data_IF_378379088271
#
_entry.id   IF_378379088271
#
_cell.length_a   1.000
_cell.length_b   1.000
_cell.length_c   1.000
_cell.angle_alpha   90.00
_cell.angle_beta   90.00
_cell.angle_gamma   90.00
#
_symmetry.space_group_name_H-M   'P 1'
#
loop_
_entity.id
_entity.type
_entity.pdbx_description
1 polymer ?
#
# COMPACT_ATOMS: atom_id res chain seq x y z
N UNK A 1 -0.67 -8.87 -6.75
CA UNK A 1 -0.36 -8.00 -5.30
C UNK A 1 -1.03 -6.71 -5.45
N UNK A 2 -1.41 -6.63 -4.39
CA UNK A 2 -2.37 -5.19 -3.52
C UNK A 2 -1.52 -4.75 -2.51
N UNK A 3 -1.59 -3.66 -3.05
CA UNK A 3 -1.07 -2.50 -1.77
C UNK A 3 -1.53 -1.05 -1.40
N UNK A 4 -1.93 -1.26 0.01
CA UNK A 4 -2.49 0.06 0.67
C UNK A 4 -1.49 0.94 1.19
N UNK A 5 -1.67 1.95 0.60
CA UNK A 5 -0.36 3.23 1.55
C UNK A 5 -0.60 3.97 2.37
N UNK A 6 -0.92 4.53 3.44
CA UNK A 6 -1.73 5.45 4.11
C UNK A 6 -0.33 6.45 5.16
N UNK A 7 -1.23 7.47 5.08
CA UNK A 7 -0.48 8.49 5.28
C UNK A 7 -0.10 9.13 6.77
N UNK A 8 0.77 8.50 7.61
CA UNK A 8 0.95 8.33 9.26
C UNK A 8 0.54 10.06 9.65
N UNK A 9 0.00 10.29 10.99
CA UNK A 9 -0.35 11.40 11.47
C UNK A 9 -0.94 12.38 10.52
N UNK A 10 -1.39 11.91 9.45
CA UNK A 10 -1.59 12.88 8.92
C UNK A 10 -3.39 13.54 9.71
N UNK A 11 -4.18 13.18 10.58
CA UNK A 11 -4.97 13.18 10.94
C UNK A 11 -4.52 14.35 11.93
N UNK A 12 -3.35 14.54 12.96
CA UNK A 12 -2.81 15.25 14.11
C UNK A 12 -2.04 16.34 13.08
N UNK A 13 -1.82 16.08 12.20
CA UNK A 13 -1.12 17.24 11.04
C UNK A 13 -2.00 17.90 10.61
N UNK A 14 -3.03 17.49 9.92
CA UNK A 14 -4.44 18.55 9.38
C UNK A 14 -5.12 18.79 10.31
N UNK A 15 -5.20 18.39 11.52
CA UNK A 15 -5.54 19.57 12.70
C UNK A 15 -4.79 20.76 12.89
N UNK A 16 -3.55 21.03 12.55
CA UNK A 16 -2.88 22.19 12.83
C UNK A 16 -2.71 23.15 11.64
N UNK A 17 -2.94 23.04 10.23
CA UNK A 17 -3.20 23.47 9.11
C UNK A 17 -4.17 23.83 8.53
N UNK A 18 -4.25 25.10 7.38
CA UNK A 18 -5.56 25.16 6.85
C UNK A 18 -6.41 24.21 6.14
N UNK A 19 -7.28 23.96 5.36
CA UNK A 19 -7.95 23.08 4.79
C UNK A 19 -7.29 23.13 3.41
N UNK A 20 -6.57 24.34 2.60
CA UNK A 20 -6.00 24.75 1.52
C UNK A 20 -4.76 24.03 1.58
N UNK A 21 -3.49 24.13 2.52
CA UNK A 21 -2.58 23.45 2.73
C UNK A 21 -2.36 21.91 2.91
N UNK A 22 -3.92 21.89 3.53
CA UNK A 22 -3.56 19.99 3.54
C UNK A 22 -3.75 19.35 1.92
N UNK A 23 -4.95 19.99 1.12
CA UNK A 23 -5.12 19.70 0.08
C UNK A 23 -3.95 19.54 -1.04
N UNK A 24 -2.74 20.38 -1.03
CA UNK A 24 -2.20 20.81 -1.28
C UNK A 24 -0.92 19.94 -1.12
N UNK A 25 -0.53 19.67 -0.23
CA UNK A 25 0.14 18.40 0.23
C UNK A 25 -0.25 16.96 0.04
N UNK A 26 -1.35 16.97 0.11
CA UNK A 26 -2.18 15.60 -0.59
C UNK A 26 -1.61 15.49 -1.72
N UNK A 27 -2.16 16.63 -2.97
CA UNK A 27 -1.80 16.64 -4.08
C UNK A 27 -0.53 16.52 -4.42
N UNK A 28 0.52 17.13 -3.83
CA UNK A 28 1.84 17.04 -4.14
C UNK A 28 2.30 15.30 -3.54
N UNK A 29 1.99 14.69 -2.42
CA UNK A 29 2.16 13.20 -2.34
C UNK A 29 1.50 12.59 -3.14
N UNK A 30 0.80 12.65 -3.61
CA UNK A 30 -0.01 11.64 -4.44
C UNK A 30 0.84 12.10 -6.15
N UNK A 31 0.52 13.07 -6.08
CA UNK A 31 1.14 13.48 -7.84
C UNK A 31 2.69 12.51 -7.63
N UNK A 32 3.40 12.55 -6.70
CA UNK A 32 5.04 11.80 -6.76
C UNK A 32 4.59 9.80 -6.35
N UNK A 33 3.30 9.64 -5.95
CA UNK A 33 3.02 8.52 -5.91
C UNK A 33 2.75 7.78 -7.45
N UNK A 34 1.81 8.74 -8.21
CA UNK A 34 1.40 8.98 -9.50
C UNK A 34 2.84 8.52 -10.79
N UNK A 35 3.52 9.38 -10.10
CA UNK A 35 5.07 9.17 -11.07
C UNK A 35 5.32 7.42 -10.96
N UNK A 36 5.59 7.40 -9.44
CA UNK A 36 6.33 5.98 -8.94
C UNK A 36 5.30 5.05 -9.38
N UNK A 37 3.87 5.20 -9.10
CA UNK A 37 3.35 3.97 -9.95
C UNK A 37 3.52 3.77 -11.74
N UNK A 38 3.54 4.99 -12.83
CA UNK A 38 3.83 4.53 -13.93
C UNK A 38 5.34 4.41 -14.30
N UNK A 39 6.01 4.73 -13.18
CA UNK A 39 7.58 4.10 -13.75
C UNK A 39 7.73 2.50 -13.24
N UNK A 40 6.72 2.46 -12.36
CA UNK A 40 6.84 0.77 -12.19
C UNK A 40 5.73 -0.17 -12.62
N UNK A 41 5.00 0.61 -13.88
CA UNK A 41 3.93 -0.11 -14.71
C UNK A 41 3.16 -0.82 -13.67
N UNK A 42 2.78 -0.21 -12.48
CA UNK A 42 1.57 -0.51 -11.62
C UNK A 42 0.34 0.06 -12.34
N UNK A 43 -0.72 -0.48 -11.36
CA UNK A 43 -1.99 0.20 -11.32
C UNK A 43 -2.90 1.01 -10.57
N UNK A 44 -3.10 2.34 -10.17
CA UNK A 44 -3.68 3.13 -9.55
C UNK A 44 -5.15 2.78 -9.42
N UNK A 45 -5.95 2.31 -7.85
CA UNK A 45 -6.59 2.04 -8.46
C UNK A 45 -7.73 2.93 -7.91
N UNK A 46 -7.06 3.59 -6.85
CA UNK A 46 -7.85 4.96 -6.42
C UNK A 46 -7.21 5.33 -4.73
N UNK A 47 -7.64 6.54 -4.69
CA UNK A 47 -7.92 7.17 -3.26
C UNK A 47 -8.95 6.95 -2.08
N UNK A 48 -8.68 6.88 -0.79
CA UNK A 48 -9.78 7.23 0.11
C UNK A 48 -9.22 8.05 1.27
N UNK A 49 -9.36 9.19 1.13
CA UNK A 49 -9.18 9.88 2.18
C UNK A 49 -7.05 10.11 1.62
N UNK A 50 -6.21 10.28 2.56
CA UNK A 50 -5.50 9.70 3.12
C UNK A 50 -4.39 8.58 2.33
N UNK A 51 -5.96 7.69 2.01
CA UNK A 51 -5.38 6.18 1.74
C UNK A 51 -5.14 5.75 0.16
N UNK A 52 -3.78 5.15 -0.51
CA UNK A 52 -3.46 5.29 -2.33
C UNK A 52 -3.29 3.80 -2.01
N UNK A 53 -4.25 3.22 -3.05
CA UNK A 53 -4.15 2.13 -3.21
C UNK A 53 -3.78 1.92 -4.90
N UNK A 54 -3.07 0.74 -4.47
CA UNK A 54 -2.08 0.43 -6.04
C UNK A 54 -2.00 -1.00 -6.20
N UNK A 55 -2.27 -1.81 -7.44
CA UNK A 55 -1.91 -3.00 -7.87
C UNK A 55 -0.69 -3.57 -8.62
N UNK A 56 -0.38 -4.78 -8.24
CA UNK A 56 0.26 -5.07 -9.84
C UNK A 56 -0.18 -6.54 -10.40
N UNK A 57 0.07 -7.13 -11.38
CA UNK A 57 -0.22 -8.30 -12.24
C UNK A 57 -1.68 -7.64 -12.59
N UNK A 58 -2.46 -6.83 -12.60
CA UNK A 58 -3.77 -6.56 -13.64
C UNK A 58 -3.55 -5.08 -13.88
N UNK A 59 -4.39 -4.59 -14.95
CA UNK A 59 -4.98 -5.81 -16.21
C UNK A 59 -4.08 -6.33 -16.76
N UNK A 60 -2.78 -6.53 -16.64
CA UNK A 60 -1.82 -7.34 -17.43
C UNK A 60 -1.33 -7.91 -16.85
N UNK A 61 -1.09 -9.35 -16.75
CA UNK A 61 -0.21 -10.50 -16.02
C UNK A 61 1.40 -9.88 -15.90
N UNK A 62 1.88 -9.61 -14.42
CA UNK A 62 3.15 -9.37 -14.31
C UNK A 62 3.87 -10.74 -13.76
N UNK A 63 4.72 -11.16 -13.89
CA UNK A 63 4.99 -12.42 -13.10
C UNK A 63 5.98 -11.84 -11.78
N UNK A 64 6.52 -10.87 -11.92
CA UNK A 64 6.97 -9.87 -10.65
C UNK A 64 6.72 -9.28 -9.69
N UNK A 65 4.87 -8.97 -10.03
CA UNK A 65 3.96 -8.53 -9.44
C UNK A 65 4.21 -8.12 -7.91
N UNK A 66 4.49 -9.38 -7.58
CA UNK A 66 5.20 -8.96 -6.16
C UNK A 66 6.52 -8.02 -5.55
N UNK A 67 7.64 -8.37 -6.35
CA UNK A 67 8.38 -7.35 -6.35
C UNK A 67 8.29 -6.16 -7.02
N UNK A 68 7.43 -5.91 -7.36
CA UNK A 68 6.96 -4.25 -8.23
C UNK A 68 6.22 -3.65 -7.32
N UNK A 69 5.43 -4.04 -6.58
CA UNK A 69 5.01 -3.48 -5.31
C UNK A 69 5.38 -3.43 -3.95
N UNK A 70 6.52 -4.04 -4.18
CA UNK A 70 7.53 -4.09 -3.13
C UNK A 70 8.83 -2.52 -2.96
N UNK A 71 9.01 -2.81 -4.57
CA UNK A 71 10.14 -1.92 -5.06
C UNK A 71 9.48 -0.59 -5.18
N UNK A 72 8.29 -0.53 -5.60
CA UNK A 72 7.50 0.67 -5.23
C UNK A 72 7.32 1.48 -3.79
N UNK A 73 6.90 0.44 -3.02
CA UNK A 73 6.64 0.49 -1.72
C UNK A 73 7.86 1.19 -0.92
N UNK A 74 9.27 1.25 -1.16
CA UNK A 74 10.03 1.54 -0.97
C UNK A 74 10.48 2.78 -1.29
N UNK A 75 10.25 3.35 -2.41
CA UNK A 75 10.42 4.60 -3.00
C UNK A 75 9.70 5.66 -2.53
N UNK A 76 8.07 4.91 -2.43
CA UNK A 76 7.02 5.66 -1.89
C UNK A 76 7.47 6.42 -0.54
N UNK A 77 7.80 5.34 0.65
CA UNK A 77 8.25 5.51 1.73
C UNK A 77 9.56 6.50 2.01
N UNK A 78 10.54 6.59 0.67
CA UNK A 78 11.58 7.56 0.74
C UNK A 78 11.03 8.95 0.51
N UNK A 79 10.23 8.89 -0.19
CA UNK A 79 9.42 10.14 -1.00
C UNK A 79 8.59 10.88 -0.23
N UNK A 80 7.74 10.36 0.64
CA UNK A 80 6.94 10.73 1.84
C UNK A 80 8.20 11.56 2.60
N UNK A 81 8.72 11.21 3.51
CA UNK A 81 9.95 11.43 4.26
C UNK A 81 10.94 12.53 3.58
N UNK A 82 10.93 12.78 1.94
CA UNK A 82 11.68 13.57 1.47
C UNK A 82 10.84 15.17 1.50
N UNK A 83 9.45 14.70 1.18
CA UNK A 83 8.73 16.09 1.10
C UNK A 83 8.36 16.58 2.35
N UNK A 84 7.79 15.58 3.47
CA UNK A 84 7.48 16.43 4.38
C UNK A 84 8.28 15.01 5.72
N UNK A 85 9.09 15.71 6.43
CA UNK A 85 9.63 15.10 7.76
C UNK A 85 8.53 14.28 9.01
N UNK A 86 7.07 15.22 9.09
CA UNK A 86 6.69 15.25 10.09
C UNK A 86 5.71 14.08 9.75
N UNK A 87 5.76 13.95 8.47
CA UNK A 87 4.70 12.80 7.67
C UNK A 87 5.25 11.64 8.08
N UNK A 88 4.52 10.51 7.89
CA UNK A 88 4.83 8.87 7.50
C UNK A 88 4.08 8.36 6.93
N UNK A 89 4.34 6.92 6.79
CA UNK A 89 3.74 6.33 5.13
C UNK A 89 3.64 4.82 6.02
N UNK A 90 2.25 4.30 6.50
CA UNK A 90 2.25 3.19 6.67
C UNK A 90 2.04 1.91 5.37
N UNK A 91 2.24 1.38 5.25
CA UNK A 91 2.35 -0.05 3.63
C UNK A 91 1.64 -0.98 4.31
N UNK A 92 0.73 -1.42 3.72
CA UNK A 92 0.53 -2.86 3.95
C UNK A 92 0.47 -3.43 2.44
N UNK A 93 0.72 -5.28 2.23
CA UNK A 93 1.16 -5.26 0.80
C UNK A 93 0.05 -6.98 1.30
N UNK A 94 -0.72 -6.96 0.35
CA UNK A 94 -1.15 -8.44 0.00
C UNK A 94 -1.26 -9.66 -1.42
N UNK A 95 -0.83 -11.02 -1.70
CA UNK A 95 -0.51 -11.10 -2.98
C UNK A 95 -1.44 -12.24 -2.68
N UNK A 96 -2.21 -12.42 -4.22
CA UNK A 96 -3.46 -13.75 -4.40
C UNK A 96 -4.06 -13.28 -5.40
N UNK A 97 -5.46 -14.00 -5.59
CA UNK A 97 -6.31 -13.09 -6.54
C UNK A 97 -7.09 -12.35 -5.99
N UNK A 98 -7.79 -11.82 -7.09
CA UNK A 98 -8.70 -10.60 -7.37
C UNK A 98 -9.64 -10.57 -8.60
N UNK A 99 -10.64 -10.15 -8.09
CA UNK A 99 -11.49 -9.64 -9.27
C UNK A 99 -11.22 -8.08 -9.20
N UNK A 100 -11.56 -7.77 -10.77
CA UNK A 100 -11.27 -6.56 -11.10
C UNK A 100 -12.66 -6.16 -11.72
N UNK A 101 -13.38 -4.51 -11.71
CA UNK A 101 -14.31 -4.67 -12.70
C UNK A 101 -14.91 -2.99 -12.30
N UNK A 102 -15.57 -2.85 -13.16
CA UNK A 102 -16.25 -1.70 -12.61
C UNK A 102 -18.39 -1.64 -12.19
N UNK A 103 -18.35 -0.99 -11.40
CA UNK A 103 -19.79 -1.15 -10.70
C UNK A 103 -20.30 0.31 -10.52
N UNK A 104 -21.41 0.43 -10.80
CA UNK A 104 -22.59 1.12 -10.63
C UNK A 104 -23.10 1.46 -11.56
N UNK A 105 -24.36 2.28 -11.43
CA UNK A 105 -25.02 3.00 -12.70
C UNK A 105 -24.84 4.37 -13.32
N UNK A 106 -24.21 5.25 -11.64
CA UNK A 106 -24.48 6.34 -11.90
C UNK A 106 -22.49 7.25 -11.95
N UNK A 107 -21.41 6.94 -11.56
CA UNK A 107 -20.41 6.82 -11.23
C UNK A 107 -19.90 5.38 -11.59
N UNK A 108 -18.85 5.38 -12.85
CA UNK A 108 -17.76 4.17 -13.12
C UNK A 108 -16.99 3.79 -12.26
N UNK A 109 -16.88 3.37 -11.40
CA UNK A 109 -15.90 3.65 -10.36
C UNK A 109 -14.87 2.08 -11.12
N UNK A 110 -13.83 2.00 -11.27
CA UNK A 110 -13.16 0.99 -11.39
C UNK A 110 -12.76 0.93 -10.20
N UNK A 111 -12.54 -0.75 -9.54
CA UNK A 111 -12.31 -1.02 -8.17
C UNK A 111 -11.55 -2.63 -8.15
N UNK A 112 -11.23 -2.86 -7.41
CA UNK A 112 -10.43 -4.81 -7.10
C UNK A 112 -11.68 -5.43 -5.85
N UNK A 113 -11.70 -6.42 -5.76
CA UNK A 113 -12.69 -7.20 -4.89
C UNK A 113 -11.57 -8.54 -4.83
N UNK A 114 -12.21 -9.10 -3.43
CA UNK A 114 -11.28 -10.27 -3.05
C UNK A 114 -10.98 -10.56 -1.52
N UNK A 115 -10.81 -11.65 -1.34
CA UNK A 115 -9.60 -11.58 -0.02
C UNK A 115 -8.58 -11.46 0.02
N UNK A 116 -7.93 -10.97 -0.79
CA UNK A 116 -6.63 -10.70 -1.30
C UNK A 116 -6.25 -8.62 -0.85
N UNK A 117 -7.45 -8.42 -1.36
CA UNK A 117 -7.82 -6.64 -1.01
C UNK A 117 -7.57 -6.55 0.69
N UNK A 118 -8.55 -7.41 0.99
CA UNK A 118 -9.00 -6.75 2.73
C UNK A 118 -8.15 -7.50 3.45
N UNK A 119 -7.00 -8.86 3.18
CA UNK A 119 -5.61 -8.64 3.70
C UNK A 119 -5.03 -7.26 3.38
N UNK A 120 -4.72 -6.89 2.31
CA UNK A 120 -3.49 -5.89 2.16
C UNK A 120 -4.14 -4.81 2.74
N UNK A 121 -5.72 -4.35 2.96
CA UNK A 121 -5.80 -3.20 4.16
C UNK A 121 -5.76 -3.78 5.41
N UNK A 122 -5.76 -4.86 5.58
CA UNK A 122 -5.51 -5.22 7.17
C UNK A 122 -3.99 -5.38 7.47
N UNK A 123 -3.39 -5.50 6.68
CA UNK A 123 -1.41 -5.60 6.87
C UNK A 123 -1.28 -4.12 6.77
N UNK A 124 -1.85 -3.26 6.10
CA UNK A 124 -1.91 -1.37 6.41
C UNK A 124 -2.19 -1.25 7.61
N UNK A 125 -3.79 -1.61 8.04
CA UNK A 125 -4.12 -0.86 9.57
C UNK A 125 -3.28 -1.58 10.93
N UNK A 126 -2.27 -2.89 10.51
CA UNK A 126 -2.11 -3.19 11.70
C UNK A 126 -0.10 -3.03 11.51
N UNK A 127 0.02 -2.33 10.32
CA UNK A 127 0.99 -1.58 10.15
C UNK A 127 1.67 -1.01 11.32
N UNK A 128 2.86 -0.72 11.13
CA UNK A 128 3.86 0.89 11.62
C UNK A 128 4.08 1.66 11.07
N UNK A 129 4.17 2.60 11.88
CA UNK A 129 4.97 4.22 10.91
C UNK A 129 6.20 3.84 10.22
N UNK A 130 6.39 4.22 9.22
CA UNK A 130 7.39 3.78 8.88
C UNK A 130 7.86 2.51 8.15
N UNK A 131 7.15 1.41 8.44
CA UNK A 131 7.11 -0.04 7.91
C UNK A 131 6.47 -0.53 6.34
N UNK A 132 7.08 -1.28 6.06
CA UNK A 132 6.04 -2.20 5.42
C UNK A 132 5.83 -3.47 5.63
N UNK A 133 4.63 -3.86 5.79
CA UNK A 133 4.10 -5.04 6.57
C UNK A 133 3.25 -6.19 5.69
N UNK A 134 3.88 -6.98 5.40
CA UNK A 134 3.51 -7.83 4.30
C UNK A 134 2.63 -9.10 4.86
N UNK A 135 1.72 -9.85 4.10
CA UNK A 135 1.04 -11.40 4.52
C UNK A 135 1.82 -12.57 3.85
N UNK A 136 1.83 -13.51 4.50
CA UNK A 136 2.39 -14.51 4.16
C UNK A 136 2.59 -15.10 2.85
N UNK A 137 1.43 -14.68 2.00
CA UNK A 137 1.73 -15.45 0.91
C UNK A 137 2.40 -14.39 -0.15
N UNK A 138 2.80 -13.05 0.20
CA UNK A 138 3.20 -12.05 -0.19
C UNK A 138 4.65 -12.62 0.12
N UNK A 139 5.23 -12.93 1.49
CA UNK A 139 6.24 -13.34 1.98
C UNK A 139 7.12 -14.64 1.70
N UNK A 140 6.41 -15.43 0.99
CA UNK A 140 6.75 -16.80 0.07
C UNK A 140 6.88 -16.41 -1.02
N UNK A 141 6.89 -15.47 -1.63
CA UNK A 141 6.92 -15.01 -3.45
C UNK A 141 8.39 -14.35 -3.28
N UNK A 142 8.37 -13.79 -2.31
CA UNK A 142 9.24 -12.72 -2.26
C UNK A 142 10.66 -12.64 -1.09
N UNK A 143 10.67 -13.58 -0.22
CA UNK A 143 12.03 -13.88 0.76
C UNK A 143 12.87 -14.05 0.40
N UNK A 144 13.36 -14.88 -0.94
CA UNK A 144 14.70 -15.23 -1.75
C UNK A 144 15.19 -13.55 -1.99
N UNK A 145 14.41 -12.48 -2.09
CA UNK A 145 15.34 -11.42 -2.68
C UNK A 145 14.93 -10.29 -1.71
N UNK A 146 14.45 -10.60 -0.24
CA UNK A 146 14.48 -9.16 0.63
C UNK A 146 14.92 -9.74 1.87
N UNK A 147 14.67 -8.64 2.32
CA UNK A 147 15.15 -9.35 4.32
C UNK A 147 14.12 -8.79 5.29
N UNK A 148 13.72 -9.85 6.17
CA UNK A 148 12.26 -9.57 6.81
C UNK A 148 12.94 -9.23 8.38
N UNK A 149 11.79 -9.04 9.37
CA UNK A 149 11.95 -9.22 10.35
C UNK A 149 11.48 -10.62 10.95
N UNK A 150 11.53 -10.93 12.24
CA UNK A 150 11.31 -12.29 12.82
C UNK A 150 9.60 -12.29 12.28
N UNK A 151 9.31 -13.29 11.95
CA UNK A 151 7.44 -13.47 11.71
C UNK A 151 6.48 -13.21 12.79
N UNK A 152 5.92 -12.25 12.52
CA UNK A 152 4.12 -11.43 13.45
C UNK A 152 3.32 -12.36 13.63
N UNK A 153 2.54 -12.51 14.59
CA UNK A 153 1.33 -12.85 14.53
C UNK A 153 0.04 -11.89 14.91
N UNK A 154 -0.74 -11.82 13.82
CA UNK A 154 -2.20 -10.68 14.37
C UNK A 154 -3.48 -11.43 13.89
N UNK A 155 -4.17 -10.92 15.23
CA UNK A 155 -5.63 -11.34 14.91
C UNK A 155 -6.62 -10.66 14.54
N UNK A 156 -6.76 -11.58 13.24
CA UNK A 156 -7.74 -10.40 12.04
C UNK A 156 -8.98 -10.61 12.50
N UNK A 157 -9.94 -9.77 12.70
CA UNK A 157 -11.41 -10.29 12.73
C UNK A 157 -12.12 -10.69 11.44
N UNK A 158 -12.61 -11.49 11.81
CA UNK A 158 -13.48 -12.90 10.64
C UNK A 158 -12.18 -13.70 10.02
N UNK A 159 -11.09 -13.53 10.66
CA UNK A 159 -9.71 -14.58 10.09
C UNK A 159 -9.18 -15.43 10.65
N UNK A 160 -9.15 -14.72 11.94
CA UNK A 160 -8.66 -15.31 13.25
C UNK A 160 -6.99 -14.93 13.05
N UNK A 161 -5.99 -15.91 13.56
CA UNK A 161 -4.64 -15.47 13.21
C UNK A 161 -4.07 -15.65 11.98
N UNK A 162 -2.88 -14.50 11.87
CA UNK A 162 -2.16 -14.59 10.54
C UNK A 162 -0.91 -14.37 10.59
N UNK A 163 -0.15 -15.17 9.93
CA UNK A 163 1.67 -15.00 10.06
C UNK A 163 1.87 -13.67 9.15
N UNK A 164 2.56 -12.51 9.78
CA UNK A 164 2.86 -11.66 8.62
C UNK A 164 4.28 -11.34 8.91
N UNK A 165 5.01 -10.71 8.12
CA UNK A 165 6.47 -9.88 8.39
C UNK A 165 6.69 -8.05 7.52
N UNK A 166 7.79 -7.57 8.38
CA UNK A 166 7.83 -6.46 8.21
C UNK A 166 8.91 -6.61 7.07
N UNK A 167 9.06 -5.60 6.24
CA UNK A 167 9.96 -5.39 5.20
C UNK A 167 11.24 -4.69 5.63
N UNK A 168 12.33 -5.24 5.71
CA UNK A 168 13.27 -4.33 5.71
C UNK A 168 13.92 -3.93 4.54
N UNK A 169 14.86 -4.59 4.22
CA UNK A 169 15.41 -4.28 2.90
C UNK A 169 15.82 -4.99 1.94
N UNK A 170 16.12 -4.65 0.55
CA UNK A 170 16.49 -5.57 -0.03
C UNK A 170 18.05 -6.37 0.07
N UNK A 171 17.68 -7.79 -0.44
CA UNK A 171 19.33 -8.36 -0.38
C UNK A 171 19.89 -7.89 -1.02
#
# INVERSE_FOLDING_TARGET
SVLFADISDFTSYSSNVSPKVIVEELNNIFSVFDDLVDKYNAEKIKTIGDNYMIASGIPYKNRLHAETVIDLALEMKDAVKNINKNLGLKIGISSGEVVAGVIGKRKFIYDLWGDTVNVASRMEKYGKNHEIHISKPTYEIVKDKYNFSDRSIIDVKGKGQMETFFLKNRK
#
